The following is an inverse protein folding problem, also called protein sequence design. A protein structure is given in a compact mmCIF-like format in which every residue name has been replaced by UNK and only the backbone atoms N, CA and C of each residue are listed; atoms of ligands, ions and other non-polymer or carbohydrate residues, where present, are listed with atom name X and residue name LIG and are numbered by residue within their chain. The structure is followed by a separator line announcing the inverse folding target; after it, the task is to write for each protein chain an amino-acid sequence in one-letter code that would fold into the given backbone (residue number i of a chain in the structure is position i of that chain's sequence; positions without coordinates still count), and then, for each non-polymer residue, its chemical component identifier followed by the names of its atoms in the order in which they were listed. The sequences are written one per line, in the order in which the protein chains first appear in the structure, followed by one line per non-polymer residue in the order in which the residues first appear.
data_IF_779556280584
#
_entry.id   IF_779556280584
#
_cell.length_a   1.000
_cell.length_b   1.000
_cell.length_c   1.000
_cell.angle_alpha   90.00
_cell.angle_beta   90.00
_cell.angle_gamma   90.00
#
_symmetry.space_group_name_H-M   'P 1'
#
loop_
_entity.id
_entity.type
_entity.pdbx_description
1 polymer ?
#
# COMPACT_ATOMS: atom_id res chain seq x y z
N UNK A 1 -5.24 -26.86 -56.09
CA UNK A 1 -5.62 -25.37 -55.72
C UNK A 1 -5.76 -25.59 -53.92
N UNK A 2 -6.74 -26.34 -53.93
CA UNK A 2 -7.15 -26.70 -52.18
C UNK A 2 -6.04 -27.51 -51.30
N UNK A 3 -5.01 -27.92 -51.75
CA UNK A 3 -4.33 -28.51 -50.92
C UNK A 3 -3.22 -27.36 -49.84
N UNK A 4 -3.07 -26.17 -50.82
CA UNK A 4 -2.21 -25.11 -50.33
C UNK A 4 -3.29 -23.76 -49.59
N UNK A 5 -4.07 -24.43 -49.29
CA UNK A 5 -5.19 -23.42 -48.84
C UNK A 5 -5.38 -23.81 -47.45
N UNK A 6 -5.54 -25.23 -46.94
CA UNK A 6 -5.46 -26.06 -45.89
C UNK A 6 -4.28 -25.73 -44.81
N UNK A 7 -2.48 -26.00 -46.08
CA UNK A 7 -1.25 -25.27 -45.19
C UNK A 7 -1.45 -23.86 -44.72
N UNK A 8 -1.84 -23.10 -45.26
CA UNK A 8 -2.19 -21.43 -44.94
C UNK A 8 -2.69 -21.81 -44.19
N UNK A 9 -4.04 -22.19 -44.30
CA UNK A 9 -4.81 -21.80 -42.47
C UNK A 9 -3.99 -22.74 -41.97
N UNK A 10 -3.43 -24.11 -41.96
CA UNK A 10 -2.59 -24.70 -40.46
C UNK A 10 -2.01 -23.54 -39.70
N UNK A 11 -0.69 -23.02 -40.83
CA UNK A 11 0.24 -22.13 -40.49
C UNK A 11 -0.60 -20.62 -39.44
N UNK A 12 -1.22 -20.32 -40.01
CA UNK A 12 -2.53 -19.49 -39.44
C UNK A 12 -2.61 -19.76 -37.81
N UNK A 13 -3.37 -20.66 -37.78
CA UNK A 13 -3.95 -21.33 -36.68
C UNK A 13 -2.73 -21.18 -35.61
N UNK A 14 -1.74 -22.22 -35.87
CA UNK A 14 -0.93 -22.57 -35.04
C UNK A 14 -0.06 -20.93 -34.43
N UNK A 15 0.11 -19.67 -35.15
CA UNK A 15 0.28 -18.67 -35.09
C UNK A 15 -0.54 -18.33 -34.30
N UNK A 16 -1.84 -18.13 -34.63
CA UNK A 16 -3.23 -17.51 -33.49
C UNK A 16 -2.81 -18.69 -31.99
N UNK A 17 -2.89 -19.71 -31.86
CA UNK A 17 -2.44 -20.47 -30.79
C UNK A 17 -1.34 -19.87 -30.04
N UNK A 18 -0.07 -20.09 -30.51
CA UNK A 18 1.37 -19.64 -30.33
C UNK A 18 1.20 -18.44 -29.51
N UNK A 19 0.35 -16.78 -30.50
CA UNK A 19 0.05 -15.54 -29.96
C UNK A 19 -1.17 -15.40 -27.97
N UNK A 20 -2.02 -16.16 -28.49
CA UNK A 20 -2.73 -16.08 -27.26
C UNK A 20 -2.34 -16.95 -26.31
N UNK A 21 -0.54 -17.80 -26.37
CA UNK A 21 -0.43 -18.33 -24.88
C UNK A 21 0.56 -17.31 -24.53
N UNK A 22 1.09 -15.84 -25.55
CA UNK A 22 2.06 -15.20 -25.12
C UNK A 22 1.16 -14.09 -24.69
N UNK A 23 0.03 -14.28 -25.19
CA UNK A 23 -1.06 -12.54 -24.41
C UNK A 23 -1.73 -12.15 -22.59
N UNK A 24 -1.79 -13.79 -21.99
CA UNK A 24 -1.66 -14.26 -20.57
C UNK A 24 -0.72 -13.51 -19.85
N UNK A 25 0.50 -13.36 -20.31
CA UNK A 25 1.67 -13.49 -19.17
C UNK A 25 2.01 -11.91 -19.38
N UNK A 26 1.64 -11.04 -20.44
CA UNK A 26 2.12 -9.70 -20.83
C UNK A 26 1.33 -8.99 -20.10
N UNK A 27 -0.11 -9.19 -19.47
CA UNK A 27 -1.24 -8.44 -18.94
C UNK A 27 -0.95 -8.57 -17.36
N UNK A 28 -0.18 -8.99 -16.73
CA UNK A 28 -0.06 -9.00 -15.49
C UNK A 28 1.37 -9.04 -14.85
N UNK A 29 1.80 -8.23 -15.47
CA UNK A 29 3.39 -7.31 -15.30
C UNK A 29 2.12 -6.21 -14.31
N UNK A 30 1.76 -5.97 -13.08
CA UNK A 30 1.16 -5.19 -12.29
C UNK A 30 2.21 -3.74 -12.17
N UNK A 31 1.96 -2.93 -12.80
CA UNK A 31 2.77 -1.60 -12.24
C UNK A 31 2.78 -1.12 -10.61
N UNK A 32 3.79 -0.99 -10.57
CA UNK A 32 3.69 -0.19 -8.80
C UNK A 32 2.75 0.76 -8.85
N UNK A 33 1.49 0.82 -7.58
CA UNK A 33 1.04 1.21 -7.24
C UNK A 33 1.29 2.40 -6.48
N UNK A 34 0.54 4.25 -6.91
CA UNK A 34 1.06 4.93 -5.66
C UNK A 34 -0.15 5.61 -5.41
N UNK A 35 -0.48 5.41 -4.05
CA UNK A 35 -1.55 6.27 -3.46
C UNK A 35 -1.25 7.18 -2.53
N UNK A 36 -2.46 7.89 -2.15
CA UNK A 36 -2.07 9.13 -1.14
C UNK A 36 -4.01 9.74 -0.97
N UNK A 37 -4.20 9.76 0.78
CA UNK A 37 -4.89 10.54 0.95
C UNK A 37 -4.88 11.02 1.67
N UNK A 38 -5.58 12.39 2.77
CA UNK A 38 -5.36 13.40 3.13
C UNK A 38 -6.82 13.24 4.16
N UNK A 39 -6.68 13.50 5.41
CA UNK A 39 -7.66 13.63 6.70
C UNK A 39 -7.33 14.87 7.67
N UNK A 40 -8.39 15.65 7.96
CA UNK A 40 -8.44 16.58 8.53
C UNK A 40 -9.11 16.46 9.95
N UNK A 41 -8.41 16.43 10.83
CA UNK A 41 -8.73 15.73 12.67
C UNK A 41 -9.30 17.12 12.82
N UNK A 42 -10.21 17.67 13.09
CA UNK A 42 -10.33 18.64 13.99
C UNK A 42 -10.20 18.87 15.17
N UNK A 43 -10.03 20.12 15.73
CA UNK A 43 -9.46 20.31 17.25
C UNK A 43 -10.48 19.45 18.58
N UNK A 44 -10.19 19.41 19.38
CA UNK A 44 -10.76 18.87 20.80
C UNK A 44 -11.52 17.56 19.75
N UNK A 45 -11.01 16.99 19.05
CA UNK A 45 -11.93 15.54 18.96
C UNK A 45 -11.61 14.36 19.72
N UNK A 46 -12.95 14.05 19.88
CA UNK A 46 -13.75 13.43 20.76
C UNK A 46 -14.10 11.63 20.43
N UNK A 47 -14.09 11.93 19.00
CA UNK A 47 -13.89 10.10 18.36
C UNK A 47 -12.68 10.46 17.58
N UNK A 48 -12.56 8.92 17.24
CA UNK A 48 -11.45 8.31 17.01
C UNK A 48 -11.89 8.74 15.10
N UNK A 49 -10.26 8.79 14.34
CA UNK A 49 -10.58 9.34 12.67
C UNK A 49 -9.70 8.45 12.26
N UNK A 50 -10.39 7.85 11.01
CA UNK A 50 -9.60 6.66 10.18
C UNK A 50 -9.40 7.24 8.72
N UNK A 51 -7.93 7.47 8.71
CA UNK A 51 -7.55 7.60 7.07
C UNK A 51 -6.75 6.23 6.50
N UNK A 52 -7.79 6.11 5.56
CA UNK A 52 -7.37 4.55 5.09
C UNK A 52 -6.94 4.60 3.15
N UNK A 53 -5.69 4.34 2.50
CA UNK A 53 -5.24 4.75 1.44
C UNK A 53 -4.61 3.26 0.76
N UNK A 54 -5.29 2.72 -0.38
CA UNK A 54 -5.00 1.33 -0.42
C UNK A 54 -5.42 0.31 0.70
N UNK A 55 -4.05 -0.41 1.30
CA UNK A 55 -4.56 -1.78 2.01
C UNK A 55 -3.94 -0.95 3.31
N UNK A 56 -3.30 0.27 3.61
CA UNK A 56 -2.98 0.88 4.96
C UNK A 56 -3.55 1.66 5.42
N UNK A 57 -3.73 1.81 6.93
CA UNK A 57 -5.27 3.00 6.70
C UNK A 57 -4.04 3.18 8.68
N UNK A 58 -4.48 4.42 8.97
CA UNK A 58 -4.45 5.37 10.22
C UNK A 58 -5.32 5.54 10.91
N UNK A 59 -5.24 4.99 12.28
CA UNK A 59 -6.24 5.78 13.04
C UNK A 59 -5.84 6.52 14.23
N UNK A 60 -6.42 7.77 14.52
CA UNK A 60 -5.88 8.51 14.85
C UNK A 60 -7.19 8.93 16.62
N UNK A 61 -6.86 8.37 17.38
CA UNK A 61 -7.64 8.23 18.86
C UNK A 61 -7.76 9.52 19.45
N UNK A 62 -8.99 9.98 20.10
CA UNK A 62 -9.54 10.94 20.81
C UNK A 62 -8.10 11.62 21.66
N UNK A 63 -8.05 12.61 21.74
CA UNK A 63 -6.63 12.82 22.47
C UNK A 63 -5.12 12.97 21.60
N UNK A 64 -4.89 12.18 20.41
CA UNK A 64 -4.01 12.76 19.52
C UNK A 64 -3.85 13.78 19.27
N UNK A 65 -4.36 14.39 19.07
CA UNK A 65 -4.46 15.67 18.05
C UNK A 65 -3.94 16.97 19.22
N UNK A 66 -3.20 17.66 18.84
CA UNK A 66 -3.18 18.96 19.46
C UNK A 66 -4.28 19.77 19.41
N UNK A 67 -4.50 21.16 20.53
CA UNK A 67 -5.70 21.58 20.88
C UNK A 67 -6.10 22.19 19.70
N UNK A 68 -5.34 22.78 18.91
CA UNK A 68 -5.67 23.19 17.38
C UNK A 68 -6.40 22.16 16.21
N UNK A 69 -6.12 20.74 16.31
CA UNK A 69 -6.48 19.87 15.78
C UNK A 69 -5.17 19.70 14.49
N UNK A 70 -5.52 18.90 13.46
CA UNK A 70 -4.35 18.73 12.51
C UNK A 70 -4.95 18.31 10.72
N UNK A 71 -3.60 18.15 9.76
CA UNK A 71 -3.83 17.32 9.15
C UNK A 71 -3.01 15.60 8.69
N UNK A 72 -3.31 14.92 9.03
CA UNK A 72 -2.92 13.67 8.94
C UNK A 72 -3.03 13.16 7.07
N UNK A 73 -2.04 12.88 6.75
CA UNK A 73 -1.43 12.36 5.52
C UNK A 73 -0.96 11.41 5.15
N UNK A 74 -1.20 10.20 4.04
CA UNK A 74 -0.42 9.44 3.79
C UNK A 74 -0.45 8.98 2.32
N UNK A 75 0.91 8.63 2.18
CA UNK A 75 0.99 7.93 1.20
C UNK A 75 1.38 6.75 0.92
N UNK A 76 1.25 5.71 -0.24
CA UNK A 76 1.78 4.36 -0.02
C UNK A 76 2.32 4.15 -1.35
N UNK A 77 3.07 3.59 -1.69
CA UNK A 77 3.66 2.83 -2.65
C UNK A 77 3.32 1.13 -2.57
N UNK A 78 2.97 0.77 -3.99
CA UNK A 78 3.20 -0.45 -3.51
C UNK A 78 3.55 -1.86 -5.05
N UNK A 79 4.36 -2.22 -4.15
CA UNK A 79 5.08 -2.98 -5.98
C UNK A 79 4.18 -3.77 -6.06
N UNK A 80 4.12 -4.72 -7.14
CA UNK A 80 3.37 -5.98 -7.56
C UNK A 80 3.80 -7.14 -6.99
N UNK A 81 5.30 -7.25 -6.61
CA UNK A 81 5.53 -8.17 -5.52
C UNK A 81 4.69 -8.36 -4.02
N UNK A 82 3.91 -7.14 -3.66
CA UNK A 82 3.68 -7.23 -2.46
C UNK A 82 4.30 -6.27 -1.54
N UNK A 83 5.19 -5.74 -1.76
CA UNK A 83 6.11 -4.73 -0.75
C UNK A 83 5.40 -3.65 -0.83
N UNK A 84 5.48 -2.81 0.26
CA UNK A 84 4.61 -1.56 0.20
C UNK A 84 5.87 -0.76 0.93
N UNK A 85 5.64 1.14 0.56
CA UNK A 85 6.46 1.84 1.31
C UNK A 85 4.96 3.08 1.67
N UNK A 86 4.76 2.83 3.32
CA UNK A 86 3.57 3.93 4.14
C UNK A 86 4.43 5.01 4.58
N UNK A 87 4.18 6.02 4.04
CA UNK A 87 4.64 7.56 4.44
C UNK A 87 3.67 8.45 5.05
N UNK A 88 3.63 8.70 6.44
CA UNK A 88 3.00 9.08 7.42
C UNK A 88 3.37 10.67 7.59
N UNK A 89 2.38 12.00 7.55
CA UNK A 89 2.83 12.64 7.51
C UNK A 89 1.41 13.69 8.81
N UNK A 90 1.55 14.82 8.90
CA UNK A 90 3.13 15.40 9.42
C UNK A 90 3.66 14.36 10.18
N UNK A 91 5.60 14.82 10.31
CA UNK A 91 6.40 14.35 11.15
C UNK A 91 6.28 14.87 12.43
N UNK A 92 5.34 14.53 13.53
CA UNK A 92 5.71 14.72 14.54
C UNK A 92 5.14 13.59 15.75
N UNK A 93 5.51 13.82 17.18
CA UNK A 93 4.86 13.27 18.23
C UNK A 93 3.73 13.46 18.91
N UNK A 94 2.45 12.60 18.90
CA UNK A 94 1.33 12.19 19.03
C UNK A 94 1.32 12.04 20.77
N UNK A 95 0.41 12.80 22.04
CA UNK A 95 0.28 12.92 22.79
C UNK A 95 -0.26 11.29 23.33
N UNK A 96 -1.27 10.73 22.63
CA UNK A 96 -1.51 9.52 22.77
C UNK A 96 -1.23 8.85 21.40
N UNK A 97 -1.11 7.46 21.35
CA UNK A 97 -0.23 6.37 20.03
C UNK A 97 -1.69 6.55 19.23
N UNK A 98 -1.35 6.53 17.88
CA UNK A 98 -1.96 6.00 17.21
C UNK A 98 -2.08 4.88 16.73
N UNK A 99 -2.51 4.24 15.94
CA UNK A 99 -3.42 2.87 15.33
C UNK A 99 -2.61 3.29 13.57
N UNK A 100 -1.51 2.73 13.28
CA UNK A 100 -1.55 2.13 12.20
C UNK A 100 -1.86 0.58 11.47
N UNK A 101 -2.77 0.27 10.86
CA UNK A 101 -3.23 -0.83 10.04
C UNK A 101 -2.42 -1.11 8.56
N UNK A 102 -1.89 -2.34 9.01
CA UNK A 102 -1.32 -2.74 7.63
C UNK A 102 -1.32 -3.97 6.89
N UNK A 103 -3.31 -4.33 7.75
CA UNK A 103 -3.89 -5.16 7.35
C UNK A 103 -3.24 -6.61 7.95
N UNK A 104 -2.52 -7.42 6.86
CA UNK A 104 -2.26 -8.95 7.30
C UNK A 104 -0.57 -8.65 7.47
N UNK A 105 0.36 -7.75 6.89
CA UNK A 105 1.68 -7.26 7.48
C UNK A 105 2.04 -8.07 8.71
N UNK A 106 2.78 -9.49 9.03
CA UNK A 106 3.21 -9.77 10.38
C UNK A 106 4.38 -8.70 11.09
N UNK A 107 5.38 -7.64 10.08
CA UNK A 107 6.20 -6.62 10.67
C UNK A 107 5.97 -5.71 9.89
N UNK A 108 7.03 -4.45 10.05
CA UNK A 108 7.10 -3.74 9.35
C UNK A 108 8.44 -2.92 9.33
N UNK A 109 9.05 -2.56 8.48
CA UNK A 109 10.41 -2.42 9.00
C UNK A 109 10.44 -0.61 8.77
N UNK A 110 11.02 0.23 10.24
CA UNK A 110 10.46 1.80 10.24
C UNK A 110 11.88 1.95 9.80
N UNK A 111 12.22 3.36 8.98
CA UNK A 111 12.60 3.95 8.66
C UNK A 111 14.00 4.98 9.55
N UNK A 112 14.66 4.33 10.24
CA UNK A 112 15.49 5.35 11.67
C UNK A 112 16.53 6.03 11.14
N UNK A 113 17.04 7.16 11.33
CA UNK A 113 18.76 7.76 11.11
C UNK A 113 19.60 6.78 11.09
N UNK A 114 19.14 5.69 12.04
CA UNK A 114 20.17 5.06 12.13
C UNK A 114 20.17 3.61 11.41
N UNK A 115 19.39 3.37 10.82
CA UNK A 115 18.99 2.44 9.72
C UNK A 115 17.87 1.91 10.02
N UNK A 116 16.75 1.09 9.29
CA UNK A 116 15.94 0.05 9.06
C UNK A 116 15.58 -0.68 10.42
N UNK A 117 14.47 -0.64 11.15
CA UNK A 117 14.37 -1.36 12.32
C UNK A 117 13.26 -2.00 11.96
N UNK A 118 13.25 -3.72 12.10
CA UNK A 118 11.91 -4.47 12.47
C UNK A 118 10.78 -4.21 13.30
N UNK A 119 9.80 -3.91 13.49
CA UNK A 119 8.79 -4.21 14.21
C UNK A 119 7.79 -4.66 13.89
N UNK A 120 7.61 -5.43 14.77
CA UNK A 120 6.54 -6.58 14.64
C UNK A 120 5.08 -6.06 14.93
N UNK A 121 4.17 -6.21 13.97
CA UNK A 121 2.66 -5.82 14.77
C UNK A 121 2.09 -7.48 15.16
N UNK A 122 0.59 -6.53 15.40
CA UNK A 122 -0.55 -7.57 16.48
C UNK A 122 -1.23 -7.21 15.76
N UNK A 123 -1.81 -8.73 14.92
CA UNK A 123 -3.05 -8.56 13.69
C UNK A 123 -2.86 -7.45 12.69
N UNK A 124 -1.69 -7.27 12.21
CA UNK A 124 -1.05 -6.15 11.07
C UNK A 124 -0.66 -4.72 11.87
N UNK A 125 -1.61 -4.81 13.00
CA UNK A 125 -1.31 -3.34 13.69
C UNK A 125 -0.29 -3.06 14.76
N UNK A 126 0.22 -1.62 14.30
CA UNK A 126 1.46 -0.78 15.28
C UNK A 126 0.64 0.08 15.80
N UNK A 127 1.01 0.10 17.40
CA UNK A 127 0.43 1.23 17.92
C UNK A 127 1.52 2.54 18.04
N UNK A 128 2.26 3.44 17.62
CA UNK A 128 3.04 4.34 17.26
C UNK A 128 2.76 6.00 17.65
N UNK A 129 3.54 6.65 18.56
CA UNK A 129 3.41 7.80 18.84
C UNK A 129 3.83 9.03 18.32
N UNK A 130 4.45 8.35 16.73
CA UNK A 130 5.16 9.14 16.32
C UNK A 130 4.07 8.61 14.43
N UNK A 131 4.62 9.86 13.77
CA UNK A 131 4.43 9.31 12.04
C UNK A 131 5.65 9.31 11.67
N UNK A 132 5.65 8.45 11.22
CA UNK A 132 7.10 8.15 10.24
C UNK A 132 7.31 7.43 9.30
N UNK A 133 7.80 6.95 8.37
CA UNK A 133 8.11 6.13 7.09
C UNK A 133 7.96 4.71 7.64
N UNK A 134 7.77 3.82 7.05
CA UNK A 134 7.51 2.37 6.97
C UNK A 134 7.52 1.55 5.76
N UNK A 135 8.39 0.47 5.70
CA UNK A 135 8.49 -0.15 4.66
C UNK A 135 7.74 -1.78 4.99
N UNK A 136 6.98 -2.43 4.19
CA UNK A 136 6.78 -3.74 4.86
C UNK A 136 6.36 -4.84 3.40
N UNK A 137 5.62 -5.77 3.93
CA UNK A 137 4.88 -6.66 2.53
C UNK A 137 4.10 -7.50 3.83
N UNK A 138 3.16 -7.93 2.89
CA UNK A 138 1.96 -9.30 2.75
C UNK A 138 2.63 -10.12 2.81
#
# INVERSE_FOLDING_TARGET
MMRNRRRVLSIVVVMLMLAMLVLPMAASAGGAIKQSGLMIVPPFAQRSYTLTVGRVAVTVPPGAMPWYGGIVYLSVHETPSGRFKAEFLPDREFPVPVIMDYDTAPWVDYHSPRGPQRMWTTNGKLKSWHFSRYSGWF
#
